data_IF_868398561563
#
_entry.id   IF_868398561563
#
_cell.length_a   1.000
_cell.length_b   1.000
_cell.length_c   1.000
_cell.angle_alpha   90.00
_cell.angle_beta   90.00
_cell.angle_gamma   90.00
#
_symmetry.space_group_name_H-M   'P 1'
#
loop_
_entity.id
_entity.type
_entity.pdbx_description
1 polymer ?
#
# COMPACT_ATOMS: atom_id res chain seq x y z
N UNK A 1 -2.70 34.76 3.26
CA UNK A 1 -2.41 33.55 4.47
C UNK A 1 -1.18 32.55 4.75
N UNK A 2 -0.47 32.36 5.79
CA UNK A 2 0.14 31.17 5.63
C UNK A 2 -0.53 29.46 6.00
N UNK A 3 -0.48 28.85 4.73
CA UNK A 3 -1.06 27.57 5.15
C UNK A 3 -0.78 26.78 6.60
N UNK A 4 -1.34 25.92 6.92
CA UNK A 4 -1.44 24.65 7.68
C UNK A 4 -0.29 24.50 7.84
N UNK A 5 0.12 24.45 9.32
CA UNK A 5 1.77 23.67 9.56
C UNK A 5 1.16 21.84 9.21
N UNK A 6 2.52 21.47 8.29
CA UNK A 6 2.65 20.11 8.05
C UNK A 6 4.19 19.90 7.69
N UNK A 7 4.01 18.36 8.37
CA UNK A 7 5.38 17.82 7.90
C UNK A 7 5.99 17.73 6.72
N UNK A 8 7.18 18.29 6.52
CA UNK A 8 7.85 18.37 5.07
C UNK A 8 9.34 17.10 5.61
N UNK A 9 9.12 15.66 4.88
CA UNK A 9 9.79 14.77 4.95
C UNK A 9 10.77 14.72 4.22
N UNK A 10 12.20 14.35 3.97
CA UNK A 10 13.21 14.10 3.12
C UNK A 10 13.79 13.15 2.97
N UNK A 11 13.60 12.14 2.49
CA UNK A 11 14.51 10.62 1.92
C UNK A 11 15.48 10.75 1.06
N UNK A 12 16.65 10.76 1.62
CA UNK A 12 18.03 10.56 1.23
C UNK A 12 18.85 9.04 1.29
N UNK A 13 18.63 8.68 -0.41
CA UNK A 13 19.18 7.38 -0.83
C UNK A 13 20.62 7.32 -0.53
N UNK A 14 21.00 6.03 -0.05
CA UNK A 14 22.78 5.67 -0.96
C UNK A 14 22.79 6.00 -2.32
N UNK A 15 22.03 5.75 -3.16
CA UNK A 15 22.08 5.97 -4.63
C UNK A 15 22.67 7.76 -4.80
N UNK A 16 22.41 8.53 -3.67
CA UNK A 16 22.20 10.25 -4.10
C UNK A 16 20.76 10.04 -4.64
N UNK A 17 19.70 9.76 -4.55
CA UNK A 17 18.41 10.19 -4.81
C UNK A 17 18.01 11.00 -3.73
N UNK A 18 17.15 12.20 -3.91
CA UNK A 18 16.38 13.06 -2.88
C UNK A 18 14.90 12.71 -3.11
N UNK A 19 13.84 12.44 -2.20
CA UNK A 19 12.56 12.76 -2.35
C UNK A 19 12.21 13.45 -1.62
N UNK A 20 11.50 14.05 -1.27
CA UNK A 20 10.18 15.14 -0.19
C UNK A 20 9.02 14.45 -0.51
N UNK A 21 8.72 14.34 0.79
CA UNK A 21 7.29 14.27 1.54
C UNK A 21 6.35 15.00 2.00
N UNK A 22 5.20 15.61 2.15
CA UNK A 22 4.25 16.04 3.11
C UNK A 22 3.17 15.57 3.63
N UNK A 23 3.09 15.45 5.17
CA UNK A 23 1.92 14.74 5.65
C UNK A 23 1.60 15.76 6.36
N UNK A 24 -0.16 15.67 6.84
CA UNK A 24 -0.66 16.27 7.80
C UNK A 24 -0.76 16.16 8.76
N UNK A 25 -0.22 14.90 8.84
CA UNK A 25 -0.40 14.08 10.32
C UNK A 25 -0.07 15.34 11.74
N UNK A 26 0.02 14.67 13.23
CA UNK A 26 0.07 15.40 14.34
C UNK A 26 1.44 15.92 14.18
N UNK A 27 1.72 17.31 15.04
CA UNK A 27 3.26 17.65 15.61
C UNK A 27 3.76 16.76 16.47
N UNK A 28 3.21 16.14 17.46
CA UNK A 28 3.59 14.88 18.12
C UNK A 28 4.22 13.86 17.01
N UNK A 29 4.16 13.14 15.71
CA UNK A 29 4.36 12.38 15.33
C UNK A 29 5.20 11.91 14.96
N UNK A 30 5.88 10.66 15.29
CA UNK A 30 7.37 10.20 15.45
C UNK A 30 7.62 10.05 13.87
N UNK A 31 9.26 10.82 13.95
CA UNK A 31 9.69 10.09 12.30
C UNK A 31 9.83 8.60 12.30
N UNK A 32 9.46 7.82 13.10
CA UNK A 32 9.76 6.57 12.54
C UNK A 32 8.26 6.22 12.06
N UNK A 33 6.77 7.04 12.39
CA UNK A 33 5.45 6.33 12.15
C UNK A 33 5.50 7.26 10.68
N UNK A 34 6.55 8.54 10.46
CA UNK A 34 5.99 9.58 9.71
C UNK A 34 6.90 8.35 8.62
N UNK A 35 7.75 7.85 8.61
CA UNK A 35 8.63 7.16 7.76
C UNK A 35 8.20 6.22 6.92
N UNK A 36 7.12 5.23 8.20
CA UNK A 36 6.15 3.74 8.18
C UNK A 36 5.17 4.41 7.12
N UNK A 37 4.21 5.66 7.18
CA UNK A 37 3.28 6.16 6.60
C UNK A 37 3.40 5.88 5.30
N UNK A 38 5.07 7.14 5.03
CA UNK A 38 5.53 7.05 3.41
C UNK A 38 5.64 5.98 2.88
N UNK A 39 6.07 5.00 3.57
CA UNK A 39 6.61 3.72 3.12
C UNK A 39 5.46 2.79 2.81
N UNK A 40 4.38 2.59 3.03
CA UNK A 40 3.11 1.88 4.10
C UNK A 40 2.18 2.61 1.99
N UNK A 41 2.35 3.50 1.60
CA UNK A 41 2.46 3.84 -0.09
C UNK A 41 2.69 2.90 -1.00
N UNK A 42 3.85 2.27 -0.40
CA UNK A 42 3.89 1.26 -1.26
C UNK A 42 3.88 -0.20 -1.37
N UNK A 43 2.64 -0.58 0.06
CA UNK A 43 2.85 -1.94 0.34
C UNK A 43 1.10 -1.73 -0.68
N UNK A 44 0.70 -0.53 -1.14
CA UNK A 44 -1.02 -0.67 -1.58
C UNK A 44 -0.44 -0.76 -3.19
N UNK A 45 0.74 -0.35 -3.57
CA UNK A 45 1.21 -0.60 -5.34
C UNK A 45 1.47 -1.80 -5.51
N UNK A 46 2.06 -2.59 -4.32
CA UNK A 46 3.09 -4.08 -4.46
C UNK A 46 1.11 -5.02 -3.81
N UNK A 47 0.11 -4.87 -3.61
CA UNK A 47 -1.24 -5.56 -3.41
C UNK A 47 -1.79 -5.26 -4.42
N UNK A 48 -1.94 -4.45 -5.27
CA UNK A 48 -2.04 -4.42 -6.57
C UNK A 48 -1.71 -4.80 -7.55
N UNK A 49 -0.14 -5.00 -7.82
CA UNK A 49 0.16 -5.62 -8.58
C UNK A 49 0.19 -7.37 -8.14
N UNK A 50 0.11 -7.75 -7.02
CA UNK A 50 -0.40 -9.26 -6.51
C UNK A 50 -1.76 -9.60 -7.00
N UNK A 51 -2.63 -8.48 -6.52
CA UNK A 51 -4.15 -8.94 -7.53
C UNK A 51 -4.34 -9.33 -8.71
N UNK A 52 -3.44 -8.39 -9.32
CA UNK A 52 -3.66 -8.24 -10.97
C UNK A 52 -2.86 -9.53 -11.69
N UNK A 53 -1.32 -9.60 -11.20
CA UNK A 53 -0.24 -10.47 -11.81
C UNK A 53 -0.12 -11.58 -10.96
N UNK A 54 -0.52 -11.87 -9.88
CA UNK A 54 -0.52 -13.53 -9.22
C UNK A 54 -1.44 -13.92 -9.18
N UNK A 55 -3.18 -12.97 -8.87
CA UNK A 55 -4.30 -13.63 -8.11
C UNK A 55 -5.07 -13.66 -9.66
N UNK A 56 -4.96 -12.88 -10.80
CA UNK A 56 -5.80 -12.62 -11.99
C UNK A 56 -6.58 -11.70 -11.79
N UNK A 57 -6.48 -10.59 -10.81
CA UNK A 57 -7.82 -9.75 -11.33
C UNK A 57 -7.90 -8.99 -12.24
N UNK A 58 -6.73 -9.02 -13.22
CA UNK A 58 -6.79 -8.32 -15.09
C UNK A 58 -7.23 -9.61 -15.78
N UNK A 59 -7.17 -10.89 -15.51
CA UNK A 59 -8.12 -11.96 -16.30
C UNK A 59 -9.07 -11.75 -16.61
N UNK A 60 -10.48 -10.95 -16.01
CA UNK A 60 -11.43 -10.90 -16.11
C UNK A 60 -11.79 -10.48 -17.79
N UNK A 61 -12.71 -10.85 -18.30
CA UNK A 61 -13.28 -11.16 -19.83
C UNK A 61 -14.48 -9.98 -19.80
N UNK A 62 -14.50 -8.61 -18.63
CA UNK A 62 -15.16 -8.06 -19.11
C UNK A 62 -17.19 -8.45 -19.12
N UNK A 63 -17.80 -9.64 -18.62
CA UNK A 63 -19.17 -9.61 -19.13
C UNK A 63 -20.08 -9.56 -18.42
N UNK A 64 -20.07 -8.92 -17.38
CA UNK A 64 -21.03 -7.82 -16.34
C UNK A 64 -20.28 -7.15 -15.41
N UNK A 65 -21.15 -6.42 -14.59
CA UNK A 65 -21.21 -5.94 -13.60
C UNK A 65 -20.69 -6.70 -12.54
N UNK A 66 -21.90 -7.21 -12.35
CA UNK A 66 -21.94 -8.61 -11.22
C UNK A 66 -20.73 -9.50 -11.57
N UNK A 67 -20.31 -10.00 -12.60
CA UNK A 67 -19.27 -10.71 -12.32
C UNK A 67 -17.86 -10.19 -12.44
N UNK A 68 -17.84 -9.00 -12.90
CA UNK A 68 -16.96 -8.06 -11.68
C UNK A 68 -16.78 -7.92 -10.42
N UNK A 69 -17.68 -7.68 -9.84
CA UNK A 69 -17.48 -7.69 -8.42
C UNK A 69 -17.27 -9.16 -7.95
N UNK A 70 -18.01 -10.26 -8.14
CA UNK A 70 -17.69 -11.47 -7.91
C UNK A 70 -16.25 -11.97 -8.24
N UNK A 71 -15.58 -11.89 -9.29
CA UNK A 71 -13.96 -11.61 -9.69
C UNK A 71 -12.98 -10.95 -8.38
N UNK A 72 -13.25 -9.84 -8.31
CA UNK A 72 -12.39 -8.93 -7.76
C UNK A 72 -12.62 -9.53 -6.03
N UNK A 73 -14.10 -9.81 -5.67
CA UNK A 73 -14.28 -10.00 -4.11
C UNK A 73 -13.85 -11.25 -4.26
N UNK A 74 -13.02 -13.11 -5.10
CA UNK A 74 -12.72 -13.96 -4.84
C UNK A 74 -10.69 -13.65 -4.44
N UNK A 75 -10.79 -12.87 -5.96
CA UNK A 75 -9.23 -12.49 -5.97
C UNK A 75 -8.50 -11.68 -4.52
N UNK A 76 -9.39 -10.56 -4.21
CA UNK A 76 -9.55 -10.01 -2.53
C UNK A 76 -8.96 -11.59 -1.90
N UNK A 77 -10.39 -12.28 -1.92
CA UNK A 77 -10.03 -13.02 -0.65
C UNK A 77 -8.65 -13.74 -0.70
N UNK A 78 -8.36 -14.49 -1.86
CA UNK A 78 -7.31 -15.07 -2.15
C UNK A 78 -5.96 -14.35 -1.25
N UNK A 79 -6.12 -13.17 -1.96
CA UNK A 79 -4.75 -12.73 -1.67
C UNK A 79 -4.89 -12.13 0.14
N UNK A 80 -5.99 -11.91 0.87
CA UNK A 80 -5.93 -12.01 1.99
C UNK A 80 -5.90 -13.45 3.18
N UNK A 81 -6.19 -14.64 2.19
CA UNK A 81 -5.66 -15.72 2.62
C UNK A 81 -4.46 -15.66 2.48
N UNK A 82 -3.48 -15.24 1.63
CA UNK A 82 -2.65 -15.43 1.03
C UNK A 82 -1.63 -14.47 2.39
N UNK A 83 -2.01 -13.34 2.69
CA UNK A 83 -1.28 -12.53 3.44
C UNK A 83 -1.25 -13.08 4.65
N UNK A 84 -2.61 -13.49 5.26
CA UNK A 84 -2.47 -14.47 6.37
C UNK A 84 -1.59 -15.38 6.85
N UNK A 85 -1.25 -16.18 5.58
CA UNK A 85 0.27 -17.23 5.46
C UNK A 85 1.39 -16.76 5.42
N UNK A 86 1.80 -15.86 5.06
CA UNK A 86 2.65 -14.95 4.95
C UNK A 86 3.17 -14.18 6.67
N UNK A 87 1.82 -14.11 7.24
CA UNK A 87 2.21 -13.26 8.76
C UNK A 87 2.53 -14.25 9.23
N UNK A 88 1.73 -15.68 9.45
CA UNK A 88 2.06 -16.59 10.39
C UNK A 88 3.43 -17.28 9.85
N UNK A 89 4.27 -16.95 8.69
CA UNK A 89 5.32 -18.21 8.83
C UNK A 89 6.24 -16.70 8.99
N UNK A 90 6.36 -15.81 8.90
CA UNK A 90 7.09 -14.26 9.16
C UNK A 90 7.17 -14.66 10.87
N UNK A 91 6.48 -15.60 11.42
CA UNK A 91 6.42 -14.88 13.14
C UNK A 91 5.97 -14.00 13.48
N UNK A 92 5.24 -13.23 12.80
CA UNK A 92 4.36 -12.11 13.33
C UNK A 92 3.24 -12.36 13.58
N UNK A 93 2.67 -12.44 14.92
CA UNK A 93 1.34 -12.99 15.41
C UNK A 93 0.55 -11.14 15.64
#
# INVERSE_FOLDING_TARGET
MPGEEVWLVGERRSTGEQKYYVSNLPSDTSLKILAATIKARWICEQAHQQLKEELGLDRFEGRSWTGLHRHALMTMIAYAFLQSRRLKAAGRK
#
